data_IF_109365549792
#
_entry.id   IF_109365549792
#
_cell.length_a   1.000
_cell.length_b   1.000
_cell.length_c   1.000
_cell.angle_alpha   90.00
_cell.angle_beta   90.00
_cell.angle_gamma   90.00
#
_symmetry.space_group_name_H-M   'P 1'
#
loop_
_entity.id
_entity.type
_entity.pdbx_description
1 polymer ?
#
# COMPACT_ATOMS: atom_id res chain seq x y z
N UNK A 1 11.69 21.60 -16.52
CA UNK A 1 12.53 21.15 -15.89
C UNK A 1 11.94 21.83 -14.94
N UNK A 2 11.86 21.28 -13.92
CA UNK A 2 11.15 21.92 -12.15
C UNK A 2 11.35 20.76 -11.75
N UNK A 3 12.17 20.91 -9.88
CA UNK A 3 12.48 20.48 -9.15
C UNK A 3 12.72 18.82 -9.03
N UNK A 4 14.35 19.05 -9.26
CA UNK A 4 15.10 18.34 -8.46
C UNK A 4 15.65 18.61 -7.29
N UNK A 5 15.29 18.32 -5.89
CA UNK A 5 15.42 19.03 -4.66
C UNK A 5 14.12 18.68 -3.96
N UNK A 6 14.42 17.75 -2.56
CA UNK A 6 13.42 17.77 -1.66
C UNK A 6 13.16 16.17 -1.31
N UNK A 7 13.74 15.46 -1.38
CA UNK A 7 13.80 14.50 0.08
C UNK A 7 14.43 13.67 0.63
N UNK A 8 15.84 13.79 0.75
CA UNK A 8 17.00 12.66 1.08
C UNK A 8 16.55 12.77 2.15
N UNK A 9 16.23 12.33 3.43
CA UNK A 9 16.57 11.46 4.46
C UNK A 9 15.91 9.88 5.04
N UNK A 10 17.16 9.67 4.89
CA UNK A 10 17.98 8.66 6.06
C UNK A 10 16.86 7.78 7.06
N UNK A 11 17.15 6.59 6.33
CA UNK A 11 17.73 5.88 7.48
C UNK A 11 18.12 4.33 7.29
N UNK A 12 19.48 4.14 7.48
CA UNK A 12 19.89 2.28 8.17
C UNK A 12 18.95 2.05 8.87
N UNK A 13 18.82 0.92 8.69
CA UNK A 13 18.09 -0.19 10.07
C UNK A 13 18.88 -1.43 9.48
N UNK A 14 19.81 -2.11 9.50
CA UNK A 14 20.73 -3.43 9.56
C UNK A 14 19.94 -3.60 10.82
N UNK A 15 18.73 -3.88 11.18
CA UNK A 15 18.31 -4.72 12.11
C UNK A 15 17.87 -5.98 11.98
N UNK A 16 18.68 -7.11 12.14
CA UNK A 16 18.70 -8.30 12.23
C UNK A 16 17.44 -8.60 12.72
N UNK A 17 16.15 -8.32 12.06
CA UNK A 17 14.74 -8.77 12.77
C UNK A 17 14.49 -10.38 12.28
N UNK A 18 14.09 -11.14 13.20
CA UNK A 18 14.08 -12.20 13.44
C UNK A 18 12.40 -11.93 12.68
N UNK A 19 12.34 -13.18 11.40
CA UNK A 19 11.16 -13.48 10.55
C UNK A 19 9.83 -13.24 11.35
N UNK A 20 9.60 -13.40 12.41
CA UNK A 20 8.61 -13.40 13.70
C UNK A 20 8.70 -11.56 13.61
N UNK A 21 9.45 -11.07 14.35
CA UNK A 21 8.87 -9.36 14.04
C UNK A 21 8.39 -8.97 12.92
N UNK A 22 9.35 -9.30 11.97
CA UNK A 22 9.11 -8.65 10.24
C UNK A 22 7.66 -8.89 10.21
N UNK A 23 7.23 -10.30 10.05
CA UNK A 23 5.68 -10.79 9.81
C UNK A 23 4.97 -9.79 11.11
N UNK A 24 5.41 -9.68 11.68
CA UNK A 24 4.38 -8.48 12.64
C UNK A 24 4.36 -7.23 12.53
N UNK A 25 5.33 -6.55 12.13
CA UNK A 25 5.51 -5.04 11.35
C UNK A 25 4.37 -5.45 10.09
N UNK A 26 4.48 -6.75 9.30
CA UNK A 26 3.72 -6.04 8.04
C UNK A 26 2.20 -6.27 8.04
N UNK A 27 1.83 -7.31 9.40
CA UNK A 27 0.26 -7.22 9.85
C UNK A 27 -0.39 -6.01 10.56
N UNK A 28 0.94 -5.14 11.22
CA UNK A 28 0.35 -3.49 11.25
C UNK A 28 0.69 -2.94 10.21
N UNK A 29 1.09 -2.81 9.19
CA UNK A 29 1.42 -2.15 8.23
C UNK A 29 -0.36 -2.26 7.31
N UNK A 30 -0.88 -3.50 7.30
CA UNK A 30 -1.78 -4.27 6.68
C UNK A 30 -3.16 -3.59 7.31
N UNK A 31 -2.88 -3.68 8.71
CA UNK A 31 -4.16 -3.22 9.66
C UNK A 31 -4.39 -1.41 9.85
N UNK A 32 -3.41 -0.69 9.37
CA UNK A 32 -3.56 0.47 9.07
C UNK A 32 -3.95 0.51 7.92
N UNK A 33 -3.32 0.20 6.73
CA UNK A 33 -4.11 0.34 5.52
C UNK A 33 -5.40 0.09 5.41
N UNK A 34 -5.63 -1.17 5.96
CA UNK A 34 -7.29 -1.71 5.77
C UNK A 34 -7.96 -0.44 6.18
N UNK A 35 -7.84 -0.21 8.00
CA UNK A 35 -8.43 0.85 8.48
C UNK A 35 -8.42 2.29 7.33
N UNK A 36 -7.63 2.88 6.65
CA UNK A 36 -7.79 4.03 5.69
C UNK A 36 -8.59 3.69 4.65
N UNK A 37 -8.50 2.37 4.20
CA UNK A 37 -9.32 1.74 2.93
C UNK A 37 -11.01 1.81 3.48
N UNK A 38 -11.25 1.26 4.51
CA UNK A 38 -12.47 1.77 5.17
C UNK A 38 -13.11 3.11 4.90
N UNK A 39 -12.06 3.90 5.66
CA UNK A 39 -12.83 5.60 5.96
C UNK A 39 -12.60 5.99 4.40
N UNK A 40 -12.29 5.62 3.38
CA UNK A 40 -12.22 5.71 2.32
C UNK A 40 -13.03 5.69 1.42
N UNK A 41 -13.62 4.49 1.78
CA UNK A 41 -14.54 3.59 0.85
C UNK A 41 -15.91 4.30 1.13
N UNK A 42 -16.40 5.33 2.41
CA UNK A 42 -17.22 6.06 2.32
C UNK A 42 -17.50 7.05 0.76
N UNK A 43 -16.38 7.37 0.44
CA UNK A 43 -16.07 8.42 -0.44
C UNK A 43 -16.50 7.57 -1.97
N UNK A 44 -15.66 6.32 -2.34
CA UNK A 44 -15.40 5.12 -3.56
C UNK A 44 -17.28 4.35 -3.31
N UNK A 45 -17.54 4.05 -2.59
CA UNK A 45 -18.66 3.17 -2.29
C UNK A 45 -18.47 2.36 -3.51
N UNK A 46 -17.07 1.45 -3.16
CA UNK A 46 -16.93 -0.26 -3.31
C UNK A 46 -17.98 -0.98 -2.76
N UNK A 47 -18.91 -1.93 -3.39
CA UNK A 47 -19.35 -3.15 -2.63
C UNK A 47 -18.69 -4.04 -1.57
N UNK A 48 -19.14 -4.39 -0.58
CA UNK A 48 -18.91 -4.93 0.14
C UNK A 48 -17.69 -6.50 -0.01
N UNK A 49 -18.10 -7.06 -1.24
CA UNK A 49 -17.51 -7.98 -1.89
C UNK A 49 -16.30 -7.44 -2.57
N UNK A 50 -16.56 -6.07 -3.01
CA UNK A 50 -15.42 -5.63 -3.66
C UNK A 50 -14.43 -5.10 -3.13
N UNK A 51 -14.35 -4.14 -1.92
CA UNK A 51 -14.46 -3.87 -0.88
C UNK A 51 -12.44 -4.98 -0.10
N UNK A 52 -13.47 -5.73 0.14
CA UNK A 52 -12.87 -7.07 0.76
C UNK A 52 -11.93 -7.98 -0.50
N UNK A 53 -11.95 -7.80 -1.49
CA UNK A 53 -10.97 -8.44 -2.66
C UNK A 53 -9.75 -7.37 -2.95
N UNK A 54 -10.28 -5.82 -3.16
CA UNK A 54 -9.38 -5.06 -2.89
C UNK A 54 -8.31 -4.90 -1.78
N UNK A 55 -9.04 -5.24 -0.22
CA UNK A 55 -7.60 -5.29 0.95
C UNK A 55 -6.99 -7.00 0.84
N UNK A 56 -7.90 -7.76 0.27
CA UNK A 56 -7.01 -8.98 -0.09
C UNK A 56 -5.88 -8.99 -1.19
N UNK A 57 -5.81 -8.42 -2.15
CA UNK A 57 -4.88 -7.70 -3.40
C UNK A 57 -3.81 -7.29 -2.41
N UNK A 58 -4.34 -6.20 -2.11
CA UNK A 58 -3.23 -5.21 -0.83
C UNK A 58 -2.51 -6.41 -0.08
N UNK A 59 -2.98 -6.69 0.77
CA UNK A 59 -2.81 -7.94 1.85
C UNK A 59 -1.87 -8.73 1.41
N UNK A 60 -1.81 -9.71 0.70
CA UNK A 60 -0.97 -10.64 -0.14
C UNK A 60 0.24 -9.37 -0.59
N UNK A 61 0.25 -8.77 -1.39
CA UNK A 61 1.17 -7.98 -1.93
C UNK A 61 2.51 -7.32 -0.79
N UNK A 62 1.84 -6.95 0.38
CA UNK A 62 2.08 -7.00 1.43
C UNK A 62 3.28 -7.69 1.99
N UNK A 63 2.58 -9.22 2.03
CA UNK A 63 2.82 -10.32 2.03
C UNK A 63 3.99 -11.42 1.87
N UNK A 64 3.81 -10.57 -0.07
CA UNK A 64 5.20 -11.44 -0.12
C UNK A 64 6.11 -11.13 -0.67
N UNK A 65 6.87 -9.74 0.05
CA UNK A 65 7.86 -9.36 -0.20
C UNK A 65 8.61 -8.83 1.61
N UNK A 66 10.18 -9.13 1.52
CA UNK A 66 10.53 -7.85 3.18
C UNK A 66 10.50 -6.64 3.17
N UNK A 67 9.56 -6.00 4.58
CA UNK A 67 9.42 -4.72 4.64
C UNK A 67 10.79 -4.03 4.37
N UNK A 68 11.31 -3.71 2.94
CA UNK A 68 12.64 -2.92 2.74
C UNK A 68 12.41 -1.77 2.26
N UNK A 69 12.99 -1.08 2.23
CA UNK A 69 12.89 0.30 1.77
C UNK A 69 12.79 -0.19 0.02
N UNK A 70 12.03 0.79 -0.69
CA UNK A 70 11.90 0.22 -1.93
C UNK A 70 12.07 1.52 -2.58
N UNK A 71 12.68 1.92 -3.65
CA UNK A 71 13.34 2.56 -4.41
C UNK A 71 12.01 3.41 -5.16
N UNK A 72 11.90 4.62 -5.89
CA UNK A 72 10.46 4.83 -6.15
C UNK A 72 10.12 3.81 -7.15
N UNK A 73 10.79 3.30 -8.37
CA UNK A 73 10.54 2.17 -9.66
C UNK A 73 9.97 1.59 -8.46
N UNK A 74 10.60 0.53 -7.61
CA UNK A 74 9.72 -0.42 -7.09
C UNK A 74 8.51 -0.28 -6.55
N UNK A 75 7.99 1.16 -5.71
CA UNK A 75 6.59 1.42 -5.14
C UNK A 75 5.71 1.65 -6.55
N UNK A 76 6.33 2.12 -7.58
CA UNK A 76 5.55 1.57 -8.73
C UNK A 76 5.19 0.89 -9.47
N UNK A 77 5.97 -0.21 -9.59
CA UNK A 77 6.18 -1.51 -10.14
C UNK A 77 5.03 -2.27 -8.82
N UNK A 78 4.87 -2.26 -7.74
CA UNK A 78 4.21 -2.61 -6.93
C UNK A 78 2.47 -2.08 -6.71
N UNK A 79 2.71 -1.08 -6.99
CA UNK A 79 1.32 -0.27 -7.11
C UNK A 79 0.60 -0.47 -8.35
N UNK A 80 1.17 -0.79 -9.45
CA UNK A 80 0.75 -1.40 -10.89
C UNK A 80 0.56 -2.78 -10.68
N UNK A 81 0.76 -3.70 -9.91
CA UNK A 81 0.67 -4.68 -10.21
C UNK A 81 -0.61 -5.49 -9.08
N UNK A 82 -0.78 -4.17 -7.82
CA UNK A 82 -2.27 -3.85 -7.76
C UNK A 82 -2.65 -3.47 -8.25
N UNK A 83 -3.00 -2.52 -9.36
CA UNK A 83 -3.84 -1.99 -10.29
C UNK A 83 -4.14 -2.84 -11.18
N UNK A 84 -3.19 -3.93 -11.66
CA UNK A 84 -3.61 -5.30 -12.88
C UNK A 84 -4.41 -5.87 -12.00
N UNK A 85 -4.16 -6.46 -10.83
CA UNK A 85 -5.06 -7.36 -10.06
C UNK A 85 -6.13 -6.71 -10.01
N UNK A 86 -6.10 -5.45 -9.25
CA UNK A 86 -7.79 -4.97 -9.26
C UNK A 86 -8.44 -5.12 -10.75
N UNK A 87 -7.89 -4.01 -11.71
CA UNK A 87 -8.51 -4.21 -13.10
C UNK A 87 -9.11 -5.72 -13.88
N UNK A 88 -8.66 -6.95 -12.66
CA UNK A 88 -8.53 -8.28 -13.33
C UNK A 88 -9.72 -8.58 -12.37
N UNK A 89 -9.66 -8.47 -11.15
CA UNK A 89 -10.63 -8.91 -9.39
C UNK A 89 -11.84 -8.18 -9.69
N UNK A 90 -11.91 -7.04 -9.69
CA UNK A 90 -13.02 -5.83 -9.43
C UNK A 90 -13.58 -5.59 -11.46
N UNK A 91 -13.54 -6.27 -11.98
CA UNK A 91 -14.25 -5.77 -13.33
C UNK A 91 -15.51 -4.66 -13.23
N UNK A 92 -16.37 -4.35 -12.46
CA UNK A 92 -17.13 -3.81 -11.59
C UNK A 92 -16.49 -2.40 -11.29
N UNK A 93 -15.59 -2.51 -10.91
CA UNK A 93 -14.54 -0.84 -10.91
C UNK A 93 -13.81 -0.20 -11.82
N UNK A 94 -14.80 0.97 -12.29
CA UNK A 94 -13.86 1.43 -13.42
C UNK A 94 -12.30 1.82 -13.45
N UNK A 95 -11.66 2.03 -14.01
CA UNK A 95 -10.08 1.70 -14.07
C UNK A 95 -9.99 3.72 -13.90
N UNK A 96 -10.52 4.48 -14.06
CA UNK A 96 -10.53 5.61 -13.32
C UNK A 96 -10.71 5.72 -11.84
N UNK A 97 -11.65 4.94 -11.35
CA UNK A 97 -11.66 4.96 -10.04
C UNK A 97 -10.29 3.89 -9.11
N UNK A 98 -10.08 3.09 -10.06
CA UNK A 98 -9.12 2.37 -9.39
C UNK A 98 -7.69 2.99 -9.70
N UNK A 99 -7.64 4.17 -10.43
CA UNK A 99 -6.61 4.80 -10.00
C UNK A 99 -6.66 5.92 -9.13
N UNK A 100 -7.59 6.47 -9.07
CA UNK A 100 -7.69 7.30 -7.80
C UNK A 100 -7.65 6.46 -6.46
N UNK A 101 -8.03 5.29 -6.40
CA UNK A 101 -7.82 4.38 -5.13
C UNK A 101 -6.49 4.26 -5.10
N UNK A 102 -5.42 3.91 -5.81
CA UNK A 102 -4.11 3.74 -6.07
C UNK A 102 -3.17 4.87 -5.93
N UNK A 103 -3.36 5.60 -6.23
CA UNK A 103 -3.28 7.33 -5.52
C UNK A 103 -3.50 7.89 -3.92
N UNK A 104 -4.46 7.22 -3.64
CA UNK A 104 -4.78 7.39 -2.11
C UNK A 104 -4.20 6.18 -1.49
N UNK A 105 -4.28 4.89 -1.82
CA UNK A 105 -2.98 4.00 -1.20
C UNK A 105 -1.86 4.15 -1.45
N UNK A 106 -1.04 4.72 -2.20
CA UNK A 106 0.39 5.64 -2.05
C UNK A 106 0.70 6.49 -0.74
N UNK A 107 -0.53 7.31 -1.06
CA UNK A 107 -0.71 8.15 0.80
C UNK A 107 -0.79 7.54 1.59
N UNK A 108 -1.78 6.52 2.20
CA UNK A 108 -2.02 6.15 3.04
C UNK A 108 -1.31 4.71 3.71
N UNK A 109 0.17 4.26 2.49
CA UNK A 109 0.56 3.41 2.61
C UNK A 109 2.14 4.39 3.29
N UNK A 110 2.20 5.72 2.61
CA UNK A 110 3.68 6.58 3.83
C UNK A 110 2.83 6.95 5.27
N UNK A 111 1.77 7.26 5.18
CA UNK A 111 0.92 7.55 6.63
C UNK A 111 1.15 6.23 7.32
N UNK A 112 0.93 5.03 7.26
CA UNK A 112 0.99 3.73 7.66
C UNK A 112 2.41 3.65 8.58
N UNK A 113 3.52 3.89 6.78
CA UNK A 113 4.97 3.27 7.67
C UNK A 113 5.45 4.58 8.24
N UNK A 114 4.94 5.69 8.64
CA UNK A 114 5.28 6.73 9.90
C UNK A 114 4.79 6.54 11.11
N UNK A 115 3.58 5.82 11.09
CA UNK A 115 2.88 5.70 12.13
C UNK A 115 3.58 4.07 13.22
N UNK A 116 4.36 3.42 11.99
CA UNK A 116 5.01 2.42 12.43
C UNK A 116 6.09 2.57 12.92
N UNK A 117 7.01 4.24 12.93
CA UNK A 117 7.97 4.43 13.55
C UNK A 117 7.96 5.28 14.83
N UNK A 118 6.67 5.28 14.84
CA UNK A 118 6.15 6.46 15.97
C UNK A 118 6.11 5.64 17.20
#
# INVERSE_FOLDING_TARGET
MKSLTIFLFSLLVLIATTAADEITKRKRLIECANKELDKENAGWKLQGDELEKLKKIIDDEVLKEPLKSHTAEEQAKVLKEIEDAGKKDLPKVSVKQLDKIMAKLKEHSMHCAKEMRS
#
